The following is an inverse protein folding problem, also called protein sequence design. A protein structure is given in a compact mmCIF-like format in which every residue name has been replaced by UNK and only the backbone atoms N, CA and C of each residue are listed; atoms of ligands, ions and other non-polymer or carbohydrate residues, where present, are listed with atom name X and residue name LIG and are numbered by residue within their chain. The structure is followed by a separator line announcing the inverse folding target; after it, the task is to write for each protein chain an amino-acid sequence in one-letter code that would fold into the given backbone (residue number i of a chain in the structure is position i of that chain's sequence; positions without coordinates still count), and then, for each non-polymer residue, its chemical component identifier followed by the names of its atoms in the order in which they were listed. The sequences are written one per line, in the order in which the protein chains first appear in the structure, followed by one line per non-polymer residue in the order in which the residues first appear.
data_IF_909158199586
#
_entry.id   IF_909158199586
#
_cell.length_a   1.000
_cell.length_b   1.000
_cell.length_c   1.000
_cell.angle_alpha   90.00
_cell.angle_beta   90.00
_cell.angle_gamma   90.00
#
_symmetry.space_group_name_H-M   'P 1'
#
loop_
_entity.id
_entity.type
_entity.pdbx_description
1 polymer ?
#
# COMPACT_ATOMS: atom_id res chain seq x y z
N UNK A 1 -39.44 92.71 18.34
CA UNK A 1 -40.55 92.34 19.26
C UNK A 1 -41.70 91.34 19.06
N UNK A 2 -41.95 90.72 19.72
CA UNK A 2 -41.46 89.84 21.02
C UNK A 2 -41.53 88.13 20.32
N UNK A 3 -41.15 87.52 20.93
CA UNK A 3 -41.18 86.24 21.17
C UNK A 3 -42.15 85.48 21.56
N UNK A 4 -42.58 84.30 21.42
CA UNK A 4 -42.88 83.43 22.11
C UNK A 4 -42.11 81.74 22.28
N UNK A 5 -41.68 81.52 23.75
CA UNK A 5 -40.98 80.45 24.10
C UNK A 5 -42.65 79.31 24.63
N UNK A 6 -42.12 78.17 23.98
CA UNK A 6 -42.84 77.06 24.54
C UNK A 6 -42.00 76.03 24.17
N UNK A 7 -41.69 75.40 25.30
CA UNK A 7 -40.80 74.31 25.97
C UNK A 7 -41.01 73.10 25.26
N UNK A 8 -40.06 71.66 25.54
CA UNK A 8 -40.23 70.80 25.16
C UNK A 8 -40.60 69.58 25.99
N UNK A 9 -41.35 68.87 25.15
CA UNK A 9 -42.47 67.99 25.60
C UNK A 9 -41.32 66.31 25.65
N UNK A 10 -40.84 65.80 27.21
CA UNK A 10 -39.99 64.56 27.31
C UNK A 10 -41.20 63.51 26.30
N UNK A 11 -40.00 62.91 25.72
CA UNK A 11 -40.43 61.27 24.98
C UNK A 11 -39.79 60.66 25.81
N UNK A 12 -40.49 60.07 27.16
CA UNK A 12 -40.28 58.62 27.62
C UNK A 12 -40.02 57.49 26.32
N UNK A 13 -38.72 57.69 26.27
CA UNK A 13 -37.65 56.48 25.91
C UNK A 13 -37.93 55.31 26.38
N UNK A 14 -38.69 54.43 26.09
CA UNK A 14 -38.66 53.15 26.47
C UNK A 14 -38.00 52.08 25.97
N UNK A 15 -36.42 51.62 26.80
CA UNK A 15 -35.30 51.17 26.18
C UNK A 15 -35.75 49.57 26.50
N UNK A 16 -35.89 49.27 25.18
CA UNK A 16 -36.35 47.84 24.45
C UNK A 16 -34.84 46.85 25.01
N UNK A 17 -35.07 46.19 26.15
CA UNK A 17 -33.67 45.14 26.77
C UNK A 17 -33.63 44.12 24.77
N UNK A 18 -32.38 44.09 24.67
CA UNK A 18 -32.14 42.78 23.32
C UNK A 18 -32.58 41.44 24.11
N UNK A 19 -33.55 40.72 22.93
CA UNK A 19 -33.83 39.72 23.59
C UNK A 19 -32.31 38.58 23.44
N UNK A 20 -32.08 37.82 23.89
CA UNK A 20 -31.08 36.91 23.74
C UNK A 20 -31.23 35.86 22.21
N UNK A 21 -30.26 36.34 21.23
CA UNK A 21 -30.05 35.34 20.42
C UNK A 21 -29.16 34.40 20.63
N UNK A 22 -30.60 33.17 20.87
CA UNK A 22 -30.19 31.79 21.06
C UNK A 22 -29.40 31.35 19.46
N UNK A 23 -28.28 31.44 19.18
CA UNK A 23 -27.86 31.17 17.86
C UNK A 23 -27.13 30.04 18.44
N UNK A 24 -28.30 28.90 18.36
CA UNK A 24 -27.97 27.31 18.13
C UNK A 24 -27.21 27.05 17.00
N UNK A 25 -26.33 27.56 16.57
CA UNK A 25 -25.36 26.68 15.71
C UNK A 25 -25.55 25.18 15.69
N UNK A 26 -26.62 24.49 15.29
CA UNK A 26 -26.20 22.79 15.36
C UNK A 26 -24.96 22.50 14.20
N UNK A 27 -23.47 22.15 14.87
CA UNK A 27 -22.61 21.65 13.91
C UNK A 27 -23.41 20.12 13.37
N UNK A 28 -22.85 20.34 11.97
CA UNK A 28 -23.42 18.95 11.07
C UNK A 28 -23.17 17.67 12.07
N UNK A 29 -23.46 16.95 12.86
CA UNK A 29 -23.00 16.12 13.39
C UNK A 29 -22.59 15.04 12.18
N UNK A 30 -21.31 14.49 11.43
CA UNK A 30 -20.83 13.83 10.60
C UNK A 30 -21.78 12.85 11.13
N UNK A 31 -22.93 12.24 9.89
CA UNK A 31 -24.07 11.57 10.11
C UNK A 31 -23.17 10.00 10.39
N UNK A 32 -23.75 9.62 11.42
CA UNK A 32 -24.13 8.12 11.33
C UNK A 32 -23.91 7.14 9.87
N UNK A 33 -24.53 8.14 9.16
CA UNK A 33 -24.31 7.46 7.69
C UNK A 33 -23.62 7.37 7.36
N UNK A 34 -22.38 8.10 7.46
CA UNK A 34 -20.38 8.15 6.43
C UNK A 34 -20.44 7.12 7.32
N UNK A 35 -19.92 6.85 8.67
CA UNK A 35 -19.20 5.73 9.43
C UNK A 35 -20.21 4.83 9.21
N UNK A 36 -21.28 4.47 9.00
CA UNK A 36 -22.24 3.12 8.53
C UNK A 36 -21.64 2.71 7.02
N UNK A 37 -21.72 3.63 6.29
CA UNK A 37 -21.18 3.71 4.49
C UNK A 37 -19.76 2.71 4.75
N UNK A 38 -18.34 3.64 5.60
CA UNK A 38 -17.32 3.03 5.85
C UNK A 38 -16.99 2.07 5.88
N UNK A 39 -17.79 1.42 7.15
CA UNK A 39 -17.62 0.12 7.58
C UNK A 39 -18.70 -0.57 6.85
N UNK A 40 -19.55 -0.43 5.75
CA UNK A 40 -20.38 -1.46 4.55
C UNK A 40 -19.31 -1.51 3.78
N UNK A 41 -18.44 -0.70 3.24
CA UNK A 41 -17.30 -0.67 2.41
C UNK A 41 -16.09 -1.34 2.85
N UNK A 42 -15.80 -1.59 4.14
CA UNK A 42 -14.67 -1.94 4.54
C UNK A 42 -14.97 -3.61 4.81
N UNK A 43 -16.38 -3.84 5.13
CA UNK A 43 -16.97 -5.03 5.18
C UNK A 43 -16.81 -5.72 3.52
N UNK A 44 -17.28 -4.64 2.72
CA UNK A 44 -17.35 -5.57 1.26
C UNK A 44 -15.82 -5.84 0.51
N UNK A 45 -15.02 -4.82 1.68
CA UNK A 45 -13.74 -5.49 0.58
C UNK A 45 -12.76 -6.58 1.53
N UNK A 46 -13.49 -6.86 2.95
CA UNK A 46 -12.76 -8.38 3.21
C UNK A 46 -13.30 -9.37 2.55
N UNK A 47 -14.71 -9.13 2.28
CA UNK A 47 -15.71 -10.47 1.61
C UNK A 47 -14.97 -10.71 0.36
N UNK A 48 -14.80 -9.42 -0.73
CA UNK A 48 -13.98 -9.84 -2.05
C UNK A 48 -12.51 -9.84 -1.71
N UNK A 49 -11.87 -10.27 -0.81
CA UNK A 49 -10.45 -10.19 -0.74
C UNK A 49 -10.62 -12.07 -0.44
N UNK A 50 -11.20 -12.20 0.65
CA UNK A 50 -11.50 -13.66 1.36
C UNK A 50 -12.29 -14.66 -0.01
N UNK A 51 -12.98 -14.12 -0.76
CA UNK A 51 -13.55 -15.03 -1.80
C UNK A 51 -12.68 -15.09 -2.84
N UNK A 52 -11.65 -13.97 -3.59
CA UNK A 52 -10.87 -14.26 -4.35
C UNK A 52 -9.67 -15.04 -3.98
N UNK A 53 -8.97 -14.91 -2.33
CA UNK A 53 -8.26 -15.82 -1.73
C UNK A 53 -8.76 -17.53 -2.30
N UNK A 54 -10.06 -17.85 -1.68
CA UNK A 54 -10.33 -19.17 -1.77
C UNK A 54 -10.84 -19.62 -3.38
N UNK A 55 -11.38 -18.58 -4.43
CA UNK A 55 -11.16 -19.42 -5.75
C UNK A 55 -9.40 -19.18 -5.90
N UNK A 56 -8.59 -18.54 -6.12
CA UNK A 56 -7.55 -18.27 -6.34
C UNK A 56 -6.68 -19.72 -5.77
N UNK A 57 -6.85 -20.23 -4.39
CA UNK A 57 -6.45 -21.45 -3.69
C UNK A 57 -7.00 -22.73 -4.69
N UNK A 58 -8.12 -22.62 -5.53
CA UNK A 58 -8.87 -23.87 -5.98
C UNK A 58 -8.39 -24.03 -7.22
N UNK A 59 -8.54 -22.92 -8.24
CA UNK A 59 -8.31 -23.03 -9.43
C UNK A 59 -7.35 -22.20 -9.91
N UNK A 60 -6.61 -21.50 -9.42
CA UNK A 60 -5.38 -20.89 -10.00
C UNK A 60 -5.62 -19.51 -9.68
N UNK A 61 -4.79 -18.70 -9.80
CA UNK A 61 -4.73 -17.19 -10.30
C UNK A 61 -5.35 -17.14 -11.84
N UNK A 62 -4.93 -17.77 -12.45
CA UNK A 62 -5.44 -17.91 -14.18
C UNK A 62 -6.77 -18.16 -14.88
N UNK A 63 -7.04 -19.12 -14.09
CA UNK A 63 -8.85 -19.71 -14.09
C UNK A 63 -9.64 -19.28 -13.38
N UNK A 64 -9.19 -18.05 -12.88
CA UNK A 64 -10.57 -17.41 -12.10
C UNK A 64 -10.63 -16.00 -12.56
N UNK A 65 -11.73 -15.34 -13.23
CA UNK A 65 -11.82 -14.04 -13.54
C UNK A 65 -12.88 -12.95 -12.14
N UNK A 66 -12.85 -11.83 -12.35
CA UNK A 66 -13.11 -10.66 -11.46
C UNK A 66 -14.89 -11.11 -11.37
N UNK A 67 -15.11 -11.70 -12.36
CA UNK A 67 -17.18 -11.94 -12.26
C UNK A 67 -17.26 -13.00 -11.45
N UNK A 68 -16.39 -14.22 -11.30
CA UNK A 68 -16.07 -14.91 -10.20
C UNK A 68 -16.39 -14.76 -9.07
N UNK A 69 -15.38 -13.70 -8.79
CA UNK A 69 -15.23 -13.02 -7.46
C UNK A 69 -16.06 -12.21 -7.21
N UNK A 70 -16.99 -11.22 -8.03
CA UNK A 70 -17.96 -10.96 -7.51
C UNK A 70 -19.25 -11.77 -7.36
N UNK A 71 -19.46 -12.43 -7.60
CA UNK A 71 -20.68 -13.72 -8.11
C UNK A 71 -20.09 -14.43 -6.21
N UNK A 72 -18.65 -15.21 -6.20
CA UNK A 72 -18.64 -15.69 -4.77
C UNK A 72 -18.54 -14.59 -4.10
N UNK A 73 -18.42 -13.23 -3.57
CA UNK A 73 -18.41 -12.32 -2.71
C UNK A 73 -19.84 -12.40 -2.18
N UNK A 74 -21.10 -11.93 -3.56
CA UNK A 74 -22.17 -11.56 -3.27
C UNK A 74 -22.10 -9.97 -3.28
N UNK A 75 -21.46 -9.30 -4.42
CA UNK A 75 -21.24 -8.56 -4.47
C UNK A 75 -21.23 -7.70 -6.27
N UNK A 76 -22.40 -6.88 -6.43
CA UNK A 76 -22.11 -6.27 -7.65
C UNK A 76 -21.24 -6.00 -8.57
N UNK A 77 -20.65 -6.41 -9.72
CA UNK A 77 -19.80 -6.50 -11.16
C UNK A 77 -19.30 -4.49 -10.60
N UNK A 78 -20.29 -3.40 -10.93
CA UNK A 78 -19.91 -2.37 -10.55
C UNK A 78 -19.50 -1.86 -9.63
N UNK A 79 -19.65 -2.12 -8.14
CA UNK A 79 -18.71 -2.00 -7.03
C UNK A 79 -16.98 -2.72 -6.93
N UNK A 80 -17.39 -3.90 -7.48
CA UNK A 80 -15.87 -4.34 -7.49
C UNK A 80 -14.98 -3.91 -8.39
N UNK A 81 -15.37 -3.48 -9.55
CA UNK A 81 -14.66 -2.87 -10.85
C UNK A 81 -14.08 -1.37 -10.46
N UNK A 82 -14.90 -0.90 -9.51
CA UNK A 82 -14.83 0.69 -9.15
C UNK A 82 -13.57 0.73 -8.14
N UNK A 83 -13.38 -0.49 -7.23
CA UNK A 83 -12.77 -0.61 -5.97
C UNK A 83 -11.58 -1.11 -6.45
N UNK A 84 -10.93 -2.06 -7.30
CA UNK A 84 -10.12 -2.83 -7.45
C UNK A 84 -9.51 -2.74 -8.95
N UNK A 85 -10.45 -1.89 -9.87
CA UNK A 85 -9.94 -1.85 -11.30
C UNK A 85 -10.41 -2.76 -12.45
N UNK A 86 -8.92 -3.92 -11.79
CA UNK A 86 -8.97 -5.41 -12.56
C UNK A 86 -8.44 -6.19 -11.50
N UNK A 87 -7.81 -7.63 -12.32
CA UNK A 87 -7.91 -8.43 -11.53
C UNK A 87 -6.02 -8.06 -10.65
N UNK A 88 -5.04 -7.19 -11.36
CA UNK A 88 -4.07 -7.16 -11.35
C UNK A 88 -4.23 -6.00 -9.64
N UNK A 89 -5.01 -4.92 -9.50
CA UNK A 89 -4.99 -4.26 -8.11
C UNK A 89 -6.12 -5.31 -7.04
N UNK A 90 -6.92 -6.39 -7.83
CA UNK A 90 -7.21 -7.35 -6.51
C UNK A 90 -5.75 -8.41 -6.55
N UNK A 91 -5.07 -8.18 -7.25
CA UNK A 91 -3.77 -8.95 -6.46
C UNK A 91 -3.09 -7.85 -5.70
N UNK A 92 -3.16 -6.54 -6.11
CA UNK A 92 -2.07 -6.13 -4.92
C UNK A 92 -3.01 -5.63 -3.54
N UNK A 93 -4.29 -5.97 -3.61
CA UNK A 93 -5.04 -5.77 -2.52
C UNK A 93 -4.66 -6.94 -1.43
N UNK A 94 -4.34 -7.87 -2.37
CA UNK A 94 -4.58 -9.40 -1.57
C UNK A 94 -2.67 -9.49 -0.90
N UNK A 95 -2.30 -9.18 -1.81
CA UNK A 95 0.04 -8.87 -1.19
C UNK A 95 -0.27 -7.78 0.06
N UNK A 96 -1.17 -6.87 0.10
CA UNK A 96 -1.18 -5.22 1.01
C UNK A 96 -0.31 -5.93 2.59
N UNK A 97 -1.36 -7.31 3.07
CA UNK A 97 -1.16 -7.66 4.32
C UNK A 97 0.62 -8.38 4.37
N UNK A 98 0.47 -9.30 3.63
CA UNK A 98 1.84 -10.48 3.26
C UNK A 98 2.92 -9.61 3.08
N UNK A 99 2.78 -8.31 2.44
CA UNK A 99 3.96 -7.77 2.02
C UNK A 99 4.71 -6.31 3.22
N UNK A 100 3.33 -6.10 3.75
CA UNK A 100 3.37 -5.74 5.39
C UNK A 100 4.56 -6.23 6.51
N UNK A 101 4.34 -7.62 6.63
CA UNK A 101 4.97 -8.58 7.13
C UNK A 101 6.33 -8.85 6.76
N UNK A 102 6.60 -8.42 5.98
CA UNK A 102 8.43 -8.41 5.37
C UNK A 102 8.44 -7.40 5.27
N UNK A 103 7.73 -6.04 5.34
CA UNK A 103 8.58 -4.90 5.72
C UNK A 103 8.66 -4.40 6.92
N UNK A 104 7.50 -5.53 7.74
CA UNK A 104 7.72 -4.89 9.40
C UNK A 104 9.14 -5.84 9.71
N UNK A 105 9.54 -7.02 9.43
CA UNK A 105 10.54 -7.47 9.62
C UNK A 105 12.10 -6.78 9.09
N UNK A 106 11.79 -5.98 7.84
CA UNK A 106 12.75 -5.38 7.75
C UNK A 106 13.30 -4.21 8.61
N UNK A 107 12.17 -3.33 8.68
CA UNK A 107 12.03 -2.23 9.96
C UNK A 107 12.36 -2.48 11.41
N UNK A 108 11.66 -3.24 11.88
CA UNK A 108 11.91 -3.62 13.13
C UNK A 108 12.15 -5.06 13.37
N UNK A 109 12.22 -6.45 12.74
CA UNK A 109 12.43 -7.65 13.32
C UNK A 109 13.85 -7.81 13.32
N UNK A 110 14.43 -8.73 13.76
CA UNK A 110 15.85 -9.69 14.13
C UNK A 110 16.98 -9.25 13.13
N UNK A 111 17.95 -9.29 13.28
CA UNK A 111 19.08 -9.40 12.11
C UNK A 111 19.00 -10.54 12.13
N UNK A 112 19.48 -11.48 10.84
CA UNK A 112 20.43 -10.31 9.34
C UNK A 112 19.26 -8.83 9.02
N UNK A 113 17.84 -9.45 8.85
CA UNK A 113 17.29 -8.79 8.14
C UNK A 113 17.00 -7.51 8.72
N UNK A 114 16.50 -7.48 9.53
CA UNK A 114 16.65 -6.31 10.54
C UNK A 114 17.65 -5.35 11.15
N UNK A 115 17.21 -4.39 11.66
CA UNK A 115 18.53 -3.52 12.21
C UNK A 115 19.09 -4.74 13.05
N UNK A 116 20.99 -3.88 13.27
CA UNK A 116 21.48 -4.31 14.00
C UNK A 116 22.70 -5.34 13.50
N UNK A 117 22.75 -5.63 12.22
CA UNK A 117 23.07 -6.66 11.51
C UNK A 117 23.70 -5.37 10.44
N UNK A 118 25.15 -5.60 9.29
CA UNK A 118 25.79 -4.71 8.51
C UNK A 118 25.04 -4.51 7.33
N UNK A 119 25.04 -3.15 6.87
CA UNK A 119 24.06 -2.89 6.20
C UNK A 119 24.48 -4.25 4.66
N UNK A 120 25.57 -4.60 4.61
CA UNK A 120 25.76 -5.98 3.11
C UNK A 120 25.07 -7.04 3.80
N UNK A 121 25.28 -7.40 4.89
CA UNK A 121 24.76 -8.53 5.11
C UNK A 121 22.49 -8.46 5.35
N UNK A 122 23.05 -7.13 5.82
CA UNK A 122 21.24 -6.85 5.73
C UNK A 122 20.79 -6.89 4.07
N UNK A 123 21.34 -6.72 3.15
CA UNK A 123 21.00 -6.12 1.82
C UNK A 123 20.94 -7.96 1.53
N UNK A 124 21.82 -8.96 1.62
CA UNK A 124 21.56 -10.02 1.29
C UNK A 124 20.54 -10.78 1.64
N UNK A 125 20.41 -10.73 2.51
CA UNK A 125 19.18 -11.14 3.77
C UNK A 125 17.81 -10.90 2.95
N UNK A 126 17.64 -9.50 2.78
CA UNK A 126 16.94 -8.78 1.84
C UNK A 126 16.41 -9.88 0.65
N UNK A 127 17.04 -10.31 0.06
CA UNK A 127 17.13 -10.71 -1.26
C UNK A 127 17.25 -12.12 -0.89
N UNK A 128 17.20 -12.67 -0.13
CA UNK A 128 16.70 -14.53 0.78
C UNK A 128 15.62 -13.99 0.85
N UNK A 129 15.21 -13.36 2.27
CA UNK A 129 14.07 -13.21 2.40
C UNK A 129 12.71 -12.51 1.55
N UNK A 130 13.30 -12.26 0.03
CA UNK A 130 12.27 -11.89 -1.08
C UNK A 130 12.12 -12.61 -1.64
N UNK A 131 13.13 -13.30 -2.37
CA UNK A 131 12.50 -14.73 -2.73
C UNK A 131 11.82 -15.83 -2.24
N UNK A 132 11.79 -15.69 -1.14
CA UNK A 132 11.11 -16.95 0.08
C UNK A 132 9.36 -16.30 0.45
N UNK A 133 9.79 -15.06 -0.28
CA UNK A 133 8.43 -14.24 -0.22
C UNK A 133 7.71 -14.44 -1.53
N UNK A 134 8.24 -14.09 -2.36
CA UNK A 134 8.17 -14.63 -4.23
C UNK A 134 7.72 -15.96 -4.13
N UNK A 135 8.55 -17.12 -4.07
CA UNK A 135 8.04 -18.68 -4.32
C UNK A 135 6.86 -18.91 -3.30
N UNK A 136 6.20 -18.13 -2.70
CA UNK A 136 4.96 -18.49 -1.74
C UNK A 136 3.74 -17.61 -2.96
N UNK A 137 3.71 -16.59 -2.98
CA UNK A 137 3.01 -15.33 -3.51
C UNK A 137 3.20 -15.45 -5.13
N UNK A 138 3.90 -16.49 -6.15
CA UNK A 138 4.59 -15.93 -7.26
C UNK A 138 3.74 -15.36 -7.92
N UNK A 139 2.00 -16.12 -8.10
CA UNK A 139 1.17 -15.86 -8.75
C UNK A 139 0.75 -14.96 -8.69
N UNK A 140 0.32 -14.07 -7.56
CA UNK A 140 0.05 -13.09 -7.27
C UNK A 140 1.13 -11.29 -7.48
N UNK A 141 2.20 -12.10 -7.30
CA UNK A 141 3.32 -10.95 -7.42
C UNK A 141 3.16 -10.94 -9.01
N UNK A 142 3.52 -11.54 -9.61
CA UNK A 142 3.52 -11.73 -11.13
C UNK A 142 2.07 -11.48 -11.74
N UNK A 143 0.69 -11.76 -11.21
CA UNK A 143 0.05 -10.29 -11.65
C UNK A 143 -0.69 -9.22 -11.50
N UNK A 144 0.30 -8.57 -10.38
CA UNK A 144 0.54 -7.61 -9.68
C UNK A 144 1.30 -6.63 -11.01
N UNK A 145 2.58 -7.31 -11.01
CA UNK A 145 3.48 -6.34 -11.77
C UNK A 145 3.52 -6.92 -13.05
N UNK A 146 2.58 -7.70 -13.94
CA UNK A 146 2.17 -7.09 -15.25
C UNK A 146 1.26 -7.43 -16.39
N UNK A 147 -0.19 -6.74 -14.70
CA UNK A 147 -1.30 -6.24 -15.16
C UNK A 147 -1.72 -5.28 -16.40
N UNK A 148 -0.75 -4.40 -16.10
CA UNK A 148 -0.38 -3.26 -17.11
C UNK A 148 1.10 -2.90 -17.50
N UNK A 149 1.39 -2.14 -18.50
CA UNK A 149 2.80 -1.75 -18.52
C UNK A 149 2.95 -0.63 -17.39
N UNK A 150 4.25 -0.92 -17.02
CA UNK A 150 4.94 0.15 -15.78
C UNK A 150 4.26 -0.42 -14.37
N UNK A 151 3.04 -1.72 -14.40
CA UNK A 151 2.33 -1.94 -13.06
C UNK A 151 3.40 -1.93 -11.61
N UNK A 152 4.52 -2.65 -12.00
CA UNK A 152 5.59 -3.20 -10.63
C UNK A 152 5.75 -1.57 -10.25
N UNK A 153 6.39 -0.78 -11.04
CA UNK A 153 6.86 0.50 -10.82
C UNK A 153 6.17 1.23 -9.79
N UNK A 154 4.62 0.96 -10.12
CA UNK A 154 3.62 1.79 -9.52
C UNK A 154 3.35 1.02 -7.70
N UNK A 155 3.63 -0.12 -7.84
CA UNK A 155 3.20 -0.39 -6.61
C UNK A 155 3.99 0.06 -5.44
N UNK A 156 3.22 0.87 -3.99
CA UNK A 156 3.83 1.06 -3.24
C UNK A 156 4.72 -0.17 -2.48
N UNK A 157 4.68 -1.14 -2.47
CA UNK A 157 5.56 -1.80 -1.90
C UNK A 157 7.02 -2.05 -2.65
N UNK A 158 6.91 -1.69 -4.39
CA UNK A 158 8.30 -2.04 -4.94
C UNK A 158 8.93 -0.46 -4.69
N UNK A 159 8.17 0.55 -4.83
CA UNK A 159 8.90 1.68 -3.65
C UNK A 159 9.53 1.30 -2.68
N UNK A 160 8.98 0.74 -1.83
CA UNK A 160 9.58 0.36 -0.69
C UNK A 160 11.18 -0.30 -0.59
N UNK A 161 11.02 -1.99 -1.11
CA UNK A 161 11.73 -2.21 -1.58
C UNK A 161 12.92 -1.40 -2.19
N UNK A 162 12.83 -1.05 -3.00
CA UNK A 162 13.80 0.40 -4.06
C UNK A 162 14.31 1.25 -3.14
N UNK A 163 13.60 2.26 -1.73
CA UNK A 163 14.05 2.57 -0.74
C UNK A 163 15.04 1.91 -0.01
N UNK A 164 14.74 0.93 -0.01
CA UNK A 164 15.09 -0.04 1.61
C UNK A 164 16.84 -0.32 0.51
N UNK A 165 16.75 -1.16 -0.36
CA UNK A 165 18.33 -1.61 -1.04
C UNK A 165 19.12 -0.23 -1.24
N UNK A 166 18.25 0.95 -1.71
CA UNK A 166 18.64 2.34 -2.01
C UNK A 166 19.98 2.86 -0.79
N UNK A 167 19.11 2.51 0.30
CA UNK A 167 19.66 2.71 1.87
C UNK A 167 20.76 2.29 2.10
N UNK A 168 20.67 0.69 2.39
CA UNK A 168 21.52 -0.19 2.26
C UNK A 168 22.77 -0.14 1.72
N UNK A 169 22.96 0.23 0.09
CA UNK A 169 23.82 0.22 -0.44
C UNK A 169 24.30 1.89 -0.32
N UNK A 170 23.78 2.82 0.16
CA UNK A 170 24.48 4.12 0.42
C UNK A 170 25.22 4.04 1.71
N UNK A 171 24.74 3.47 2.27
CA UNK A 171 25.33 2.56 4.01
C UNK A 171 26.41 2.17 3.61
N UNK A 172 26.78 1.29 2.33
CA UNK A 172 27.92 0.60 2.50
C UNK A 172 28.88 1.58 1.62
N UNK A 173 28.65 2.40 1.09
CA UNK A 173 29.59 3.25 -0.09
C UNK A 173 29.78 3.16 -1.12
N UNK A 174 28.56 2.27 -1.67
CA UNK A 174 28.64 1.66 -2.81
C UNK A 174 28.55 2.90 -4.30
N UNK A 175 28.88 2.63 -4.90
CA UNK A 175 28.83 3.85 -6.29
C UNK A 175 27.60 3.56 -6.81
N UNK A 176 26.83 4.80 -7.23
CA UNK A 176 25.37 4.90 -8.05
C UNK A 176 24.33 4.11 -7.60
N UNK A 177 23.82 4.29 -5.52
CA UNK A 177 23.33 3.57 -5.45
C UNK A 177 21.81 3.15 -5.53
N UNK A 178 21.25 4.15 -6.04
CA UNK A 178 19.90 4.50 -7.18
C UNK A 178 20.32 2.78 -8.39
N UNK A 179 21.02 2.95 -8.89
CA UNK A 179 21.29 1.93 -10.49
C UNK A 179 21.05 0.59 -9.67
N UNK A 180 22.09 0.63 -8.74
CA UNK A 180 22.41 -0.72 -8.21
C UNK A 180 21.32 -1.31 -7.43
N UNK A 181 20.25 -0.37 -6.75
CA UNK A 181 18.54 -0.90 -6.15
C UNK A 181 17.96 -1.32 -6.93
N UNK A 182 17.99 -0.85 -8.57
CA UNK A 182 16.91 -1.09 -9.72
C UNK A 182 17.40 -2.18 -10.33
N UNK A 183 18.98 -2.19 -10.66
CA UNK A 183 19.37 -3.57 -11.04
C UNK A 183 19.13 -5.10 -10.10
N UNK A 184 19.18 -4.82 -8.76
CA UNK A 184 19.13 -6.02 -7.61
C UNK A 184 17.49 -6.08 -7.81
N UNK A 185 16.96 -5.06 -8.20
CA UNK A 185 15.23 -5.53 -8.02
C UNK A 185 14.88 -5.65 -9.61
N UNK A 186 15.24 -5.60 -10.42
CA UNK A 186 15.00 -6.06 -11.58
C UNK A 186 15.44 -7.55 -11.99
N UNK A 187 16.62 -7.91 -11.31
CA UNK A 187 16.54 -9.71 -10.90
C UNK A 187 15.52 -10.27 -10.11
N UNK A 188 15.33 -9.61 -9.37
CA UNK A 188 14.22 -10.16 -8.52
C UNK A 188 12.56 -9.70 -8.82
N UNK A 189 12.83 -9.48 -10.58
CA UNK A 189 11.11 -9.29 -10.80
C UNK A 189 10.57 -11.13 -11.00
N UNK A 190 8.96 -10.47 -10.78
CA UNK A 190 8.31 -12.33 -10.77
C UNK A 190 8.69 -12.60 -11.74
N UNK A 191 8.58 -12.08 -12.91
CA UNK A 191 8.69 -12.85 -14.11
C UNK A 191 9.90 -13.77 -14.20
N UNK A 192 10.78 -12.95 -14.12
CA UNK A 192 12.37 -13.38 -14.06
C UNK A 192 12.48 -14.82 -12.76
N UNK A 193 12.16 -14.50 -11.82
CA UNK A 193 12.13 -15.40 -10.94
C UNK A 193 11.56 -16.67 -10.82
N UNK A 194 10.26 -16.36 -11.67
CA UNK A 194 9.26 -17.61 -12.37
C UNK A 194 9.76 -18.44 -13.11
N UNK A 195 10.67 -17.45 -14.57
CA UNK A 195 11.61 -18.32 -15.35
C UNK A 195 12.53 -19.07 -14.67
N UNK A 196 13.19 -18.82 -13.75
CA UNK A 196 14.22 -18.90 -13.04
C UNK A 196 13.81 -20.56 -12.09
N UNK A 197 12.86 -20.89 -11.58
CA UNK A 197 12.76 -21.80 -10.90
C UNK A 197 11.24 -22.42 -11.82
N UNK A 198 10.47 -22.38 -12.78
CA UNK A 198 9.36 -23.11 -12.83
C UNK A 198 9.86 -23.50 -14.43
N UNK A 199 10.72 -22.62 -15.43
CA UNK A 199 11.27 -22.82 -17.07
C UNK A 199 12.53 -23.58 -16.98
N UNK A 200 13.80 -22.86 -16.47
CA UNK A 200 14.83 -23.45 -15.99
C UNK A 200 15.12 -24.61 -14.81
N UNK A 201 14.20 -24.98 -14.14
CA UNK A 201 13.86 -25.68 -12.47
C UNK A 201 15.38 -25.61 -11.68
N UNK A 202 15.50 -24.37 -11.51
CA UNK A 202 16.46 -24.13 -10.56
C UNK A 202 15.91 -23.72 -9.14
N UNK A 203 16.98 -24.27 -8.51
CA UNK A 203 16.87 -24.54 -6.92
C UNK A 203 16.47 -23.54 -6.52
N UNK A 204 15.53 -22.72 -5.52
CA UNK A 204 15.22 -22.02 -4.81
C UNK A 204 16.36 -21.54 -4.00
N UNK A 205 17.30 -22.67 -2.81
CA UNK A 205 18.34 -22.06 -1.94
C UNK A 205 19.86 -22.08 -2.71
N UNK A 206 19.63 -22.64 -3.69
CA UNK A 206 21.20 -22.27 -4.55
C UNK A 206 20.96 -20.46 -5.39
N UNK A 207 19.63 -20.26 -5.39
CA UNK A 207 19.26 -19.33 -6.20
C UNK A 207 19.33 -17.91 -5.46
N UNK A 208 18.25 -18.10 -4.02
CA UNK A 208 18.82 -17.10 -3.24
C UNK A 208 20.16 -16.96 -2.91
N UNK A 209 21.40 -17.99 -2.86
CA UNK A 209 22.20 -17.78 -2.28
C UNK A 209 23.36 -17.10 -3.77
N UNK A 210 23.18 -17.33 -4.69
CA UNK A 210 23.77 -17.12 -6.07
C UNK A 210 23.13 -15.10 -6.13
N UNK A 211 21.88 -15.15 -5.87
CA UNK A 211 21.40 -13.55 -5.44
C UNK A 211 22.12 -12.80 -4.20
N UNK A 212 21.79 -13.38 -3.03
CA UNK A 212 22.69 -13.03 -2.29
C UNK A 212 24.04 -12.35 -2.21
N UNK A 213 24.77 -13.22 -2.98
CA UNK A 213 26.23 -13.24 -3.60
C UNK A 213 26.60 -11.87 -4.35
N UNK A 214 25.77 -11.90 -5.56
CA UNK A 214 25.54 -10.90 -6.07
C UNK A 214 25.12 -9.93 -5.34
N UNK A 215 23.90 -9.30 -4.90
CA UNK A 215 23.74 -8.29 -3.58
C UNK A 215 24.99 -7.62 -2.78
N UNK A 216 25.68 -8.82 -2.39
CA UNK A 216 27.13 -8.69 -1.65
C UNK A 216 28.25 -7.82 -2.59
N UNK A 217 28.39 -8.31 -3.96
CA UNK A 217 28.82 -7.60 -4.78
C UNK A 217 28.56 -6.52 -5.40
N UNK A 218 27.41 -5.80 -5.54
CA UNK A 218 26.66 -4.45 -5.59
C UNK A 218 26.89 -3.45 -4.38
N UNK A 219 27.46 -4.24 -3.06
CA UNK A 219 27.09 -3.84 -1.82
C UNK A 219 28.64 -2.93 -1.87
N UNK A 220 29.65 -3.47 -2.65
CA UNK A 220 30.96 -2.92 -2.52
C UNK A 220 31.45 -1.57 -3.01
N UNK A 221 31.90 -1.13 -2.23
CA UNK A 221 32.44 0.26 -2.47
C UNK A 221 33.32 0.28 -3.58
N UNK A 222 33.48 1.36 -4.29
CA UNK A 222 34.63 1.59 -5.22
C UNK A 222 35.94 1.70 -4.25
N UNK A 223 37.03 0.80 -5.20
CA UNK A 223 38.27 0.71 -4.68
C UNK A 223 38.91 2.22 -4.87
#
# INVERSE_FOLDING_TARGET
MPEDVTGPESASSTVRSPEPVTCRTQLPVLGVGVVRERADAARNRLRVLAAAERLFAQRGVPGVTMDDVAAAAGVGKGTLYRRFVDKGGLAVALLDERERDLQQQILTGPPPLGPGADPAGRLAAFVAGYLAFLDRQLDLVLLSETSTPGARQRTGAHGFWRQHCRYLLTQTGAPNPDLRADLLLAALAAEQVRHWLHDEHRDLDDLADELSAAALALAKPHP
#
